data_IF_768763428026
#
_entry.id   IF_768763428026
#
_cell.length_a   1.000
_cell.length_b   1.000
_cell.length_c   1.000
_cell.angle_alpha   90.00
_cell.angle_beta   90.00
_cell.angle_gamma   90.00
#
_symmetry.space_group_name_H-M   'P 1'
#
loop_
_entity.id
_entity.type
_entity.pdbx_description
1 polymer ?
#
# COMPACT_ATOMS: atom_id res chain seq x y z
N UNK A 1 -9.47 -25.83 -5.05
CA UNK A 1 -9.73 -24.62 -4.40
C UNK A 1 -8.59 -23.31 -4.69
N UNK A 2 -9.01 -22.33 -5.20
CA UNK A 2 -7.87 -21.07 -5.17
C UNK A 2 -7.56 -20.46 -4.17
N UNK A 3 -6.05 -20.13 -3.84
CA UNK A 3 -5.65 -19.61 -3.10
C UNK A 3 -5.79 -18.03 -3.01
N UNK A 4 -6.59 -17.42 -2.16
CA UNK A 4 -6.82 -15.67 -2.14
C UNK A 4 -5.39 -15.11 -2.38
N UNK A 5 -5.05 -14.05 -3.12
CA UNK A 5 -3.99 -13.36 -3.15
C UNK A 5 -4.34 -12.07 -2.41
N UNK A 6 -3.76 -11.71 -1.29
CA UNK A 6 -3.71 -10.66 -0.40
C UNK A 6 -2.30 -9.81 -1.22
N UNK A 7 -2.57 -8.44 -0.97
CA UNK A 7 -1.46 -7.42 -1.30
C UNK A 7 -1.55 -6.19 -0.68
N UNK A 8 0.02 -5.66 -0.39
CA UNK A 8 -0.11 -4.10 0.38
C UNK A 8 0.16 -3.47 -0.01
N UNK A 9 -0.76 -2.23 -0.33
CA UNK A 9 -0.10 -0.90 -1.25
C UNK A 9 0.52 0.22 -0.08
N UNK A 10 1.21 0.72 -0.65
CA UNK A 10 2.95 1.94 0.09
C UNK A 10 3.06 2.51 -0.82
N UNK A 11 2.99 4.12 -0.45
CA UNK A 11 3.39 4.96 -1.24
C UNK A 11 4.74 4.76 -1.69
N UNK A 12 5.28 4.45 -3.02
CA UNK A 12 6.07 5.06 -3.58
C UNK A 12 6.18 6.16 -4.41
N UNK A 13 7.46 7.04 -4.00
CA UNK A 13 7.68 7.88 -5.08
C UNK A 13 7.75 7.77 -6.67
N UNK A 14 6.51 8.11 -7.52
CA UNK A 14 6.34 7.53 -9.08
C UNK A 14 7.46 8.03 -9.82
N UNK A 15 7.72 7.01 -11.03
CA UNK A 15 8.76 7.56 -12.02
C UNK A 15 8.44 7.94 -13.06
N UNK A 16 9.26 9.26 -13.71
CA UNK A 16 8.88 10.08 -14.37
C UNK A 16 9.13 9.23 -15.82
N UNK A 17 8.19 10.06 -17.20
CA UNK A 17 7.84 9.37 -18.32
C UNK A 17 7.81 7.89 -18.85
N UNK A 18 7.91 7.49 -19.98
CA UNK A 18 7.34 6.20 -20.63
C UNK A 18 7.28 5.26 -19.18
N UNK A 19 8.14 5.27 -18.24
CA UNK A 19 7.91 3.85 -17.05
C UNK A 19 7.08 4.26 -16.26
N UNK A 20 6.52 5.13 -16.28
CA UNK A 20 4.51 5.89 -15.54
C UNK A 20 3.88 4.75 -16.38
N UNK A 21 3.88 4.70 -17.35
CA UNK A 21 2.65 4.07 -18.19
C UNK A 21 2.41 2.12 -18.44
N UNK A 22 4.09 1.86 -18.37
CA UNK A 22 4.33 0.83 -17.58
C UNK A 22 3.76 0.45 -16.35
N UNK A 23 4.35 0.98 -15.51
CA UNK A 23 3.90 0.63 -13.98
C UNK A 23 2.16 1.01 -13.87
N UNK A 24 1.56 1.93 -14.78
CA UNK A 24 -0.21 2.32 -14.61
C UNK A 24 -0.41 0.42 -15.00
N UNK A 25 -0.04 0.16 -16.02
CA UNK A 25 -0.69 -1.09 -16.73
C UNK A 25 -0.57 -2.21 -15.37
N UNK A 26 1.16 -2.27 -14.85
CA UNK A 26 1.07 -3.23 -14.14
C UNK A 26 0.49 -3.13 -12.90
N UNK A 27 0.62 -1.73 -12.16
CA UNK A 27 -0.72 -1.58 -11.16
C UNK A 27 -2.13 -1.89 -11.50
N UNK A 28 -2.80 -2.04 -12.62
CA UNK A 28 -4.02 -2.48 -12.95
C UNK A 28 -3.85 -3.74 -13.20
N UNK A 29 -2.94 -4.81 -13.27
CA UNK A 29 -3.21 -5.97 -13.39
C UNK A 29 -2.98 -6.88 -12.12
N UNK A 30 -1.91 -6.47 -11.25
CA UNK A 30 -1.90 -6.64 -9.95
C UNK A 30 -2.93 -6.47 -9.13
N UNK A 31 -3.95 -5.30 -9.02
CA UNK A 31 -5.09 -4.49 -8.31
C UNK A 31 -6.11 -5.82 -8.82
N UNK A 32 -6.40 -6.28 -10.23
CA UNK A 32 -7.20 -7.11 -10.56
C UNK A 32 -7.50 -8.52 -10.17
N UNK A 33 -5.92 -8.48 -9.69
CA UNK A 33 -5.72 -9.89 -9.71
C UNK A 33 -5.66 -10.71 -7.80
N UNK A 34 -5.55 -9.31 -7.45
CA UNK A 34 -5.75 -9.34 -5.97
C UNK A 34 -7.08 -10.00 -5.52
N UNK A 35 -7.31 -10.76 -4.42
CA UNK A 35 -8.20 -10.65 -4.09
C UNK A 35 -8.98 -9.84 -2.97
N UNK A 36 -7.88 -9.47 -2.37
CA UNK A 36 -7.93 -7.95 -1.55
C UNK A 36 -6.96 -7.05 -1.28
N UNK A 37 -6.81 -5.83 -1.52
CA UNK A 37 -5.77 -4.75 -1.49
C UNK A 37 -5.82 -4.26 -0.06
N UNK A 38 -4.75 -4.30 0.40
CA UNK A 38 -4.79 -3.27 1.92
C UNK A 38 -3.91 -2.12 1.67
N UNK A 39 -4.31 -0.96 2.11
CA UNK A 39 -3.59 0.52 1.62
C UNK A 39 -3.63 0.85 3.08
N UNK A 40 -2.07 1.94 3.28
CA UNK A 40 -2.61 2.70 4.97
C UNK A 40 -3.17 3.84 4.89
N UNK A 41 -3.83 4.85 3.55
CA UNK A 41 -4.84 5.62 2.93
C UNK A 41 -5.44 5.39 2.01
N UNK A 42 -7.01 6.38 2.68
CA UNK A 42 -8.13 6.23 1.78
C UNK A 42 -7.64 6.49 0.51
N UNK A 43 -6.70 7.69 -0.05
CA UNK A 43 -6.37 7.70 -1.26
C UNK A 43 -5.75 6.62 -2.12
N UNK A 44 -4.97 6.03 -1.34
CA UNK A 44 -4.55 4.42 -2.14
C UNK A 44 -5.66 3.57 -2.24
N UNK A 45 -6.82 3.37 -1.10
CA UNK A 45 -7.46 2.65 -1.63
C UNK A 45 -8.54 3.11 -2.75
N UNK A 46 -8.95 4.36 -2.89
CA UNK A 46 -9.64 5.17 -4.20
C UNK A 46 -8.63 4.66 -5.06
N UNK A 47 -7.60 4.60 -5.23
CA UNK A 47 -6.65 4.29 -6.70
C UNK A 47 -6.75 3.28 -6.95
N UNK A 48 -6.91 2.04 -5.61
CA UNK A 48 -6.87 0.58 -5.95
C UNK A 48 -8.04 0.49 -6.73
N UNK A 49 -9.16 0.97 -6.65
CA UNK A 49 -10.64 0.58 -7.12
C UNK A 49 -10.90 1.16 -8.17
N UNK A 50 -10.27 2.45 -8.63
CA UNK A 50 -9.67 2.69 -9.65
C UNK A 50 -9.37 2.25 -11.34
N UNK A 51 -8.37 1.38 -10.46
CA UNK A 51 -7.15 0.41 -10.95
C UNK A 51 -7.84 -0.88 -11.12
N UNK A 52 -8.86 -1.51 -10.40
CA UNK A 52 -9.39 -2.75 -10.83
C UNK A 52 -9.74 -3.48 -9.74
N UNK A 53 -9.23 -2.82 -8.70
CA UNK A 53 -9.37 -3.98 -6.83
C UNK A 53 -10.99 -4.42 -6.98
N UNK A 54 -10.92 -5.65 -6.96
CA UNK A 54 -12.01 -6.45 -6.33
C UNK A 54 -12.30 -5.60 -5.12
N UNK A 55 -11.79 -5.64 -4.02
CA UNK A 55 -11.65 -5.51 -2.62
C UNK A 55 -10.71 -4.76 -2.08
N UNK A 56 -10.44 -3.68 -2.00
CA UNK A 56 -9.75 -2.50 -1.43
C UNK A 56 -9.58 -2.11 -0.25
N UNK A 57 -9.22 -2.49 0.98
CA UNK A 57 -9.62 -1.98 2.68
C UNK A 57 -8.65 -1.13 3.07
N UNK A 58 -8.95 -0.19 4.03
CA UNK A 58 -7.97 0.43 4.66
C UNK A 58 -7.65 -0.30 5.48
N UNK A 59 -6.00 -0.43 6.02
CA UNK A 59 -5.10 -1.07 6.97
C UNK A 59 -4.16 0.14 7.40
N UNK A 60 -4.71 1.01 8.86
CA UNK A 60 -3.60 1.64 9.41
C UNK A 60 -2.60 1.01 9.85
N UNK A 61 -1.40 1.83 9.15
CA UNK A 61 -0.13 1.29 10.20
C UNK A 61 0.41 1.66 11.61
N UNK A 62 0.45 0.78 12.06
CA UNK A 62 0.78 1.27 13.82
C UNK A 62 2.02 1.84 13.64
N UNK A 63 2.43 2.99 13.82
CA UNK A 63 4.30 3.38 13.84
C UNK A 63 4.83 2.86 15.79
N UNK A 64 5.19 1.73 15.68
CA UNK A 64 6.12 1.74 16.95
C UNK A 64 6.09 2.90 17.63
N UNK A 65 5.88 3.21 19.28
CA UNK A 65 5.95 4.38 20.23
C UNK A 65 7.73 4.59 19.74
N UNK A 66 8.30 6.10 19.79
CA UNK A 66 9.25 6.04 19.77
C UNK A 66 10.40 5.62 20.89
N UNK A 67 11.49 5.03 20.36
CA UNK A 67 12.71 4.49 21.08
C UNK A 67 12.95 5.67 22.35
N UNK A 68 12.20 5.37 23.72
CA UNK A 68 12.94 6.13 24.58
C UNK A 68 14.24 5.60 24.87
N UNK A 69 15.43 6.23 24.08
CA UNK A 69 16.72 6.72 24.90
C UNK A 69 16.41 7.43 25.83
N UNK A 70 17.28 6.28 26.55
CA UNK A 70 17.16 6.16 28.63
C UNK A 70 18.41 7.30 28.62
N UNK A 71 18.63 8.80 28.15
CA UNK A 71 18.88 9.33 28.89
C UNK A 71 17.97 10.04 29.64
N UNK A 72 17.28 9.47 30.68
CA UNK A 72 16.93 10.04 31.82
C UNK A 72 17.52 9.55 32.72
N UNK A 73 18.35 10.93 33.61
CA UNK A 73 18.36 11.42 34.90
C UNK A 73 19.89 10.75 35.45
N UNK A 74 21.15 11.86 35.40
CA UNK A 74 21.88 12.10 36.32
C UNK A 74 21.71 13.53 36.73
N UNK A 75 21.16 13.70 37.81
CA UNK A 75 20.91 14.48 38.88
C UNK A 75 22.50 14.83 39.42
#
# INVERSE_FOLDING_TARGET
>A
RAVPLVMTWHTRRYAEGARRQILHLLERRAARAAAVVLAPSSDLVDRARERGARDARFAPVAVPPPRSDGTGGEG
#
